data_IF_113179595192
#
_entry.id   IF_113179595192
#
_cell.length_a   1.000
_cell.length_b   1.000
_cell.length_c   1.000
_cell.angle_alpha   90.00
_cell.angle_beta   90.00
_cell.angle_gamma   90.00
#
_symmetry.space_group_name_H-M   'P 1'
#
loop_
_entity.id
_entity.type
_entity.pdbx_description
1 polymer ?
#
# COMPACT_ATOMS: atom_id res chain seq x y z
N UNK A 1 1.43 -10.37 6.45
CA UNK A 1 0.85 -9.23 6.34
C UNK A 1 1.63 -8.07 6.72
N UNK A 2 2.12 -6.87 5.82
CA UNK A 2 3.51 -6.54 6.35
C UNK A 2 2.42 -5.14 6.78
N UNK A 3 2.98 -4.38 7.68
CA UNK A 3 2.39 -3.01 8.24
C UNK A 3 3.49 -1.85 8.56
N UNK A 4 3.58 -0.76 7.92
CA UNK A 4 4.67 0.34 7.84
C UNK A 4 3.85 1.74 8.44
N UNK A 5 4.61 2.37 9.25
CA UNK A 5 4.15 3.70 9.56
C UNK A 5 4.87 4.60 8.78
N UNK A 6 4.14 5.35 8.13
CA UNK A 6 4.45 6.65 7.51
C UNK A 6 4.76 7.58 8.46
N UNK A 7 5.87 8.80 7.57
CA UNK A 7 6.50 9.39 8.38
C UNK A 7 6.57 10.75 7.58
N UNK A 8 6.35 11.88 7.34
CA UNK A 8 6.09 12.50 6.21
C UNK A 8 5.17 12.70 4.99
N UNK A 9 4.43 12.28 5.28
CA UNK A 9 3.59 12.21 4.49
C UNK A 9 2.16 11.80 4.66
N UNK A 10 1.22 12.09 4.00
CA UNK A 10 -0.70 12.59 4.61
C UNK A 10 -1.57 11.23 4.76
N UNK A 11 -0.63 10.20 3.95
CA UNK A 11 -1.57 8.56 4.77
C UNK A 11 -0.29 8.34 6.20
N UNK A 12 -1.22 7.38 7.31
CA UNK A 12 -0.35 7.34 8.53
C UNK A 12 0.14 5.93 9.04
N UNK A 13 -0.26 5.34 7.72
CA UNK A 13 -0.15 3.77 7.58
C UNK A 13 -0.19 2.83 5.96
N UNK A 14 0.62 2.63 5.91
CA UNK A 14 0.61 0.98 4.58
C UNK A 14 0.46 -0.48 5.16
N UNK A 15 -0.58 -1.29 4.71
CA UNK A 15 -0.79 -2.69 4.93
C UNK A 15 -0.64 -3.74 3.76
N UNK A 16 0.35 -4.11 3.96
CA UNK A 16 0.31 -4.94 2.48
C UNK A 16 0.79 -6.84 2.74
N UNK A 17 0.76 -7.43 1.66
CA UNK A 17 1.10 -8.69 1.54
C UNK A 17 2.08 -9.13 0.45
N UNK A 18 3.45 -10.17 0.83
CA UNK A 18 4.10 -10.46 -0.35
C UNK A 18 3.66 -11.96 -0.68
N UNK A 19 3.34 -12.17 -1.59
CA UNK A 19 2.95 -13.66 -1.88
C UNK A 19 3.72 -14.02 -3.05
N UNK A 20 4.21 -15.02 -3.84
CA UNK A 20 5.38 -15.65 -4.83
C UNK A 20 6.03 -14.34 -4.89
N UNK A 21 6.94 -13.63 -3.79
CA UNK A 21 7.71 -12.69 -4.48
C UNK A 21 6.58 -11.48 -5.01
N UNK A 22 5.44 -11.18 -4.92
CA UNK A 22 4.54 -10.28 -5.48
C UNK A 22 3.40 -9.58 -5.04
N UNK A 23 3.38 -8.12 -4.55
CA UNK A 23 2.60 -7.20 -3.78
C UNK A 23 1.35 -7.80 -4.01
N UNK A 24 0.69 -7.70 -2.77
CA UNK A 24 -0.49 -8.15 -2.52
C UNK A 24 -1.33 -7.13 -1.66
N UNK A 25 -2.54 -6.74 -1.78
CA UNK A 25 -3.58 -6.39 -0.99
C UNK A 25 -2.84 -4.86 -0.26
N UNK A 26 -2.38 -3.84 -1.06
CA UNK A 26 -1.73 -2.83 -0.36
C UNK A 26 -2.77 -1.97 -0.19
N UNK A 27 -2.50 -1.53 1.23
CA UNK A 27 -4.02 -0.49 1.70
C UNK A 27 -3.05 0.47 2.30
N UNK A 28 -3.38 1.60 2.28
CA UNK A 28 -3.25 3.27 2.83
C UNK A 28 -4.25 3.63 3.80
N UNK A 29 -3.71 3.55 4.91
CA UNK A 29 -4.70 4.74 5.94
C UNK A 29 -4.55 5.61 5.75
N UNK A 30 -5.00 6.64 5.93
CA UNK A 30 -5.92 8.36 5.74
C UNK A 30 -5.25 8.97 4.28
N UNK A 31 -5.28 9.85 4.09
CA UNK A 31 -4.57 10.65 3.02
C UNK A 31 -5.79 11.15 1.74
N UNK A 32 -5.34 11.03 0.60
CA UNK A 32 -5.80 11.26 -0.27
C UNK A 32 -6.57 10.00 -1.25
N UNK A 33 -8.33 9.79 -0.56
CA UNK A 33 -8.81 8.62 -1.17
C UNK A 33 -8.36 7.72 -2.43
N UNK A 34 -8.84 8.95 -3.30
CA UNK A 34 -9.09 9.38 -4.63
C UNK A 34 -7.76 7.93 -5.59
N UNK A 35 -6.43 8.81 -4.94
CA UNK A 35 -4.63 8.66 -5.45
C UNK A 35 -4.32 7.38 -5.00
N UNK A 36 -4.77 7.25 -3.63
CA UNK A 36 -4.09 5.69 -3.03
C UNK A 36 -4.77 4.92 -3.62
N UNK A 37 -6.53 4.65 -3.43
CA UNK A 37 -6.61 3.53 -4.25
C UNK A 37 -6.58 3.81 -5.48
N UNK A 38 -6.37 4.41 -6.34
CA UNK A 38 -5.75 3.80 -7.74
C UNK A 38 -4.20 3.51 -7.39
N UNK A 39 -3.33 3.91 -6.45
CA UNK A 39 -1.59 3.78 -6.35
C UNK A 39 -1.87 2.00 -5.57
N UNK A 40 -2.95 1.85 -4.85
CA UNK A 40 -3.05 0.40 -4.37
C UNK A 40 -3.29 -0.74 -5.75
N UNK A 41 -4.21 -0.13 -6.70
CA UNK A 41 -4.42 -0.94 -7.84
C UNK A 41 -3.21 -1.31 -8.67
N UNK A 42 -2.35 -0.27 -8.94
CA UNK A 42 -1.60 -0.33 -9.81
C UNK A 42 -0.36 -1.21 -8.91
N UNK A 43 -0.37 -1.19 -8.03
CA UNK A 43 0.51 -2.03 -7.32
C UNK A 43 0.34 -3.47 -6.73
N UNK A 44 -0.45 -4.06 -7.33
CA UNK A 44 -1.27 -5.21 -7.30
C UNK A 44 -0.38 -5.95 -8.17
N UNK A 45 0.36 -7.48 -7.74
CA UNK A 45 1.34 -8.18 -8.39
C UNK A 45 2.55 -7.61 -9.19
N UNK A 46 3.03 -6.79 -8.55
CA UNK A 46 4.36 -6.20 -8.51
C UNK A 46 5.64 -6.99 -8.15
N UNK A 47 6.92 -7.20 -8.41
CA UNK A 47 7.88 -7.54 -7.63
C UNK A 47 7.85 -6.74 -6.86
N UNK A 48 8.02 -7.53 -5.25
CA UNK A 48 8.60 -7.12 -4.22
C UNK A 48 10.50 -6.77 -3.79
#
# INVERSE_FOLDING_TARGET
>A
MYRYKTKGTCSTEITFEIQEGKLKDVKFTDGCSGNLQGISKLLEGMEA
#
